data_IF_002248814473
#
_entry.id   IF_002248814473
#
_cell.length_a   1.000
_cell.length_b   1.000
_cell.length_c   1.000
_cell.angle_alpha   90.00
_cell.angle_beta   90.00
_cell.angle_gamma   90.00
#
_symmetry.space_group_name_H-M   'P 1'
#
loop_
_entity.id
_entity.type
_entity.pdbx_description
1 polymer ?
#
# COMPACT_ATOMS: atom_id res chain seq x y z
N UNK A 1 -4.29 13.39 -5.78
CA UNK A 1 -5.16 12.74 -4.39
C UNK A 1 -4.55 13.93 -3.63
N UNK A 2 -5.26 14.03 -2.89
CA UNK A 2 -5.10 15.41 -1.55
C UNK A 2 -5.40 14.24 -0.54
N UNK A 3 -4.26 14.84 0.86
CA UNK A 3 -4.18 14.64 1.76
C UNK A 3 -4.36 15.95 2.87
N UNK A 4 -5.11 15.28 4.56
CA UNK A 4 -4.66 16.69 5.17
C UNK A 4 -4.33 15.81 6.39
N UNK A 5 -4.50 16.80 7.88
CA UNK A 5 -4.08 16.04 8.54
C UNK A 5 -5.35 15.87 9.74
N UNK A 6 -5.34 14.94 10.19
CA UNK A 6 -6.13 14.88 11.01
C UNK A 6 -6.98 15.74 12.41
N UNK A 7 -5.81 16.78 12.61
CA UNK A 7 -6.03 17.88 13.41
C UNK A 7 -6.11 19.47 12.66
N UNK A 8 -5.91 19.19 11.41
CA UNK A 8 -6.29 20.32 10.43
C UNK A 8 -6.42 20.20 9.05
N UNK A 9 -7.65 20.32 8.87
CA UNK A 9 -8.33 20.03 7.10
C UNK A 9 -8.25 20.54 6.49
N UNK A 10 -7.80 22.22 6.90
CA UNK A 10 -7.94 23.29 6.07
C UNK A 10 -6.50 23.49 4.80
N UNK A 11 -5.66 22.59 5.32
CA UNK A 11 -4.25 22.24 4.45
C UNK A 11 -4.71 21.25 3.39
N UNK A 12 -4.29 21.18 2.16
CA UNK A 12 -4.23 19.95 1.25
C UNK A 12 -2.48 19.93 1.22
N UNK A 13 -2.42 18.25 1.34
CA UNK A 13 -1.02 17.93 0.54
C UNK A 13 -0.84 16.81 -0.43
N UNK A 14 -0.06 16.63 -1.12
CA UNK A 14 0.30 15.90 -2.18
C UNK A 14 0.63 14.23 -1.13
N UNK A 15 0.44 13.24 -1.94
CA UNK A 15 0.98 12.05 -1.26
C UNK A 15 2.86 12.24 -1.17
N UNK A 16 3.17 12.79 -1.99
CA UNK A 16 4.60 13.34 -2.35
C UNK A 16 5.61 13.88 -0.63
N UNK A 17 4.34 15.11 -0.20
CA UNK A 17 4.40 15.59 0.86
C UNK A 17 4.59 14.74 1.82
N UNK A 18 3.23 14.23 1.98
CA UNK A 18 2.80 13.38 3.35
C UNK A 18 4.29 12.13 3.74
N UNK A 19 4.57 11.22 2.15
CA UNK A 19 5.30 10.55 2.36
C UNK A 19 6.77 10.84 2.95
N UNK A 20 7.03 12.14 2.56
CA UNK A 20 8.66 12.89 2.86
C UNK A 20 8.49 13.51 4.45
N UNK A 21 7.39 13.83 4.69
CA UNK A 21 7.12 14.47 5.70
C UNK A 21 6.97 13.44 6.97
N UNK A 22 6.15 12.46 7.02
CA UNK A 22 5.73 11.55 7.80
C UNK A 22 5.27 11.81 9.00
N UNK A 23 5.00 13.00 9.73
CA UNK A 23 4.27 13.32 10.78
C UNK A 23 3.63 14.69 10.21
N UNK A 24 2.40 15.47 10.25
CA UNK A 24 1.82 16.75 10.25
C UNK A 24 2.28 17.64 11.19
N UNK A 25 2.94 18.94 10.70
CA UNK A 25 3.35 19.82 11.73
C UNK A 25 2.45 19.98 12.60
N UNK A 26 1.41 19.73 12.80
CA UNK A 26 0.37 20.05 14.30
C UNK A 26 0.28 19.06 15.05
N UNK A 27 1.52 17.69 14.83
CA UNK A 27 1.33 16.42 15.71
C UNK A 27 0.24 15.45 15.19
N UNK A 28 -0.57 15.73 14.12
CA UNK A 28 -1.16 15.29 13.54
C UNK A 28 -0.79 13.51 12.39
N UNK A 29 -2.09 13.12 12.36
CA UNK A 29 -1.56 12.14 11.41
C UNK A 29 -2.13 12.50 9.58
N UNK A 30 -1.35 12.34 8.34
CA UNK A 30 -2.30 12.36 7.40
C UNK A 30 -2.74 11.33 6.93
N UNK A 31 -4.29 11.80 6.59
CA UNK A 31 -5.05 11.21 5.83
C UNK A 31 -5.73 11.68 4.25
N UNK A 32 -5.90 10.33 3.63
CA UNK A 32 -6.44 10.86 2.37
C UNK A 32 -8.06 12.12 2.72
N UNK A 33 -8.11 13.04 1.98
CA UNK A 33 -9.19 13.85 2.30
C UNK A 33 -10.55 13.24 1.50
N UNK A 34 -10.36 12.34 0.65
CA UNK A 34 -11.63 11.71 0.25
C UNK A 34 -11.29 9.64 0.04
N UNK A 35 -11.92 9.26 0.22
CA UNK A 35 -11.72 7.30 -0.12
C UNK A 35 -12.38 7.17 -1.08
N UNK A 36 -11.62 6.39 -2.08
CA UNK A 36 -11.96 5.88 -3.55
C UNK A 36 -13.05 4.73 -2.68
N UNK A 37 -14.11 4.67 -3.49
CA UNK A 37 -15.27 3.65 -2.97
C UNK A 37 -15.14 2.70 -4.37
N UNK A 38 -15.35 1.56 -4.08
CA UNK A 38 -15.03 0.00 -4.95
C UNK A 38 -16.48 0.35 -5.35
N UNK A 39 -17.06 -0.02 -6.24
CA UNK A 39 -18.35 -0.15 -6.84
C UNK A 39 -18.12 -2.19 -7.03
N UNK A 40 -19.39 -2.87 -6.72
CA UNK A 40 -19.21 -4.31 -6.87
C UNK A 40 -18.76 -5.17 -8.31
N UNK A 41 -19.03 -4.31 -9.13
CA UNK A 41 -18.29 -5.05 -10.45
C UNK A 41 -16.89 -4.34 -10.78
N UNK A 42 -16.22 -3.40 -9.86
CA UNK A 42 -14.38 -3.64 -9.59
C UNK A 42 -13.97 -4.64 -8.83
N UNK A 43 -15.06 -4.92 -7.39
CA UNK A 43 -14.62 -5.74 -6.35
C UNK A 43 -14.40 -7.37 -7.21
N UNK A 44 -15.38 -7.40 -7.71
CA UNK A 44 -15.65 -8.86 -8.64
C UNK A 44 -14.00 -8.90 -9.74
N UNK A 45 -14.04 -7.79 -10.44
CA UNK A 45 -12.53 -8.07 -11.22
C UNK A 45 -11.51 -7.91 -9.70
N UNK A 46 -11.39 -7.25 -9.05
CA UNK A 46 -10.50 -7.82 -7.74
C UNK A 46 -9.67 -8.60 -7.29
N UNK A 47 -11.01 -10.10 -6.91
CA UNK A 47 -10.52 -11.08 -6.55
C UNK A 47 -10.06 -12.08 -7.59
N UNK A 48 -9.34 -12.09 -8.60
CA UNK A 48 -9.42 -12.32 -9.76
C UNK A 48 -7.74 -12.16 -10.12
N UNK A 49 -7.36 -11.16 -8.98
CA UNK A 49 -5.94 -10.31 -9.38
C UNK A 49 -4.39 -11.29 -8.19
N UNK A 50 -3.48 -11.02 -9.04
CA UNK A 50 -2.63 -11.28 -7.79
C UNK A 50 -2.45 -10.87 -6.70
N UNK A 51 -1.47 -10.85 -5.78
CA UNK A 51 -1.64 -9.71 -4.86
C UNK A 51 -0.46 -8.48 -5.33
N UNK A 52 0.37 -8.30 -6.41
CA UNK A 52 0.84 -7.52 -6.68
C UNK A 52 -0.18 -7.04 -7.70
N UNK A 53 -0.58 -7.54 -8.45
CA UNK A 53 -1.86 -6.69 -9.12
C UNK A 53 -2.83 -6.18 -8.50
N UNK A 54 -3.59 -6.23 -7.42
CA UNK A 54 -4.31 -6.07 -6.57
C UNK A 54 -3.69 -5.08 -5.65
N UNK A 55 -2.30 -5.22 -5.26
CA UNK A 55 -1.76 -4.25 -4.45
C UNK A 55 -1.97 -2.83 -4.93
N UNK A 56 -1.06 -3.00 -6.86
CA UNK A 56 -1.21 -1.58 -7.80
C UNK A 56 -2.22 -1.33 -8.31
N UNK A 57 -3.42 -1.43 -8.23
CA UNK A 57 -4.98 -1.15 -8.09
C UNK A 57 -5.92 -0.84 -7.06
N UNK A 58 -5.33 -1.11 -5.24
CA UNK A 58 -5.40 -0.73 -4.42
C UNK A 58 -4.70 0.62 -3.82
N UNK A 59 -3.13 0.83 -4.43
CA UNK A 59 -2.87 1.82 -3.80
C UNK A 59 -2.71 2.99 -5.10
N UNK A 60 -2.26 2.50 -6.46
CA UNK A 60 -2.66 3.97 -7.32
C UNK A 60 -3.94 4.97 -7.10
N UNK A 61 -4.50 4.59 -6.59
CA UNK A 61 -5.95 5.81 -6.47
C UNK A 61 -5.13 6.37 -5.38
N UNK A 62 -4.52 6.71 -4.68
CA UNK A 62 -3.73 7.04 -2.87
C UNK A 62 -2.39 7.64 -3.73
N UNK A 63 -2.08 7.04 -4.66
CA UNK A 63 -0.23 8.02 -5.23
C UNK A 63 -0.78 8.88 -6.25
N UNK A 64 -1.51 8.38 -6.91
CA UNK A 64 -1.62 9.17 -8.04
C UNK A 64 -0.22 9.90 -8.85
N UNK A 65 -0.28 11.11 -8.98
CA UNK A 65 0.95 11.82 -9.51
C UNK A 65 2.29 11.63 -9.22
N UNK A 66 2.53 10.50 -8.02
CA UNK A 66 3.80 10.51 -7.35
C UNK A 66 4.39 9.53 -8.48
N UNK A 67 3.76 8.74 -9.38
CA UNK A 67 4.07 7.68 -10.38
C UNK A 67 3.28 7.08 -10.75
N UNK A 68 4.26 6.87 -12.30
CA UNK A 68 2.70 5.96 -13.43
C UNK A 68 2.74 4.68 -12.51
N UNK A 69 1.01 4.00 -13.10
CA UNK A 69 0.76 2.58 -12.97
C UNK A 69 1.81 1.57 -13.02
N UNK A 70 2.74 2.29 -14.10
CA UNK A 70 3.61 0.92 -14.66
C UNK A 70 4.89 1.08 -13.53
N UNK A 71 4.93 1.90 -13.59
CA UNK A 71 6.49 2.45 -12.38
C UNK A 71 5.94 2.02 -10.75
N UNK A 72 4.60 2.06 -10.27
CA UNK A 72 4.06 1.04 -9.42
C UNK A 72 3.78 -0.67 -9.31
N UNK A 73 3.58 -1.07 -10.40
CA UNK A 73 3.79 -1.99 -11.05
C UNK A 73 5.37 -2.87 -10.76
N UNK A 74 6.22 -2.11 -11.10
CA UNK A 74 7.28 -2.63 -11.20
C UNK A 74 8.50 -2.96 -9.99
N UNK A 75 7.80 -1.07 -9.24
CA UNK A 75 8.39 -0.75 -7.76
C UNK A 75 7.48 -2.46 -6.90
N UNK A 76 6.38 -2.36 -7.02
CA UNK A 76 5.92 -3.86 -5.82
C UNK A 76 6.21 -5.18 -6.24
N UNK A 77 6.31 -5.34 -7.57
CA UNK A 77 6.99 -6.46 -7.97
C UNK A 77 8.19 -6.70 -7.30
N UNK A 78 9.16 -5.72 -7.55
CA UNK A 78 10.74 -5.74 -6.89
C UNK A 78 10.70 -5.85 -5.37
N UNK A 79 9.58 -5.11 -4.80
CA UNK A 79 9.47 -4.64 -3.24
C UNK A 79 9.18 -6.37 -2.72
N UNK A 80 8.24 -7.24 -3.17
CA UNK A 80 7.76 -8.63 -2.94
C UNK A 80 8.56 -9.84 -3.20
N UNK A 81 9.04 -9.59 -3.98
CA UNK A 81 10.59 -10.52 -5.03
C UNK A 81 10.99 -11.35 -3.93
N UNK A 82 11.37 -10.87 -2.85
CA UNK A 82 11.94 -11.51 -1.35
C UNK A 82 11.04 -12.43 -0.55
N UNK A 83 9.82 -12.68 -0.62
CA UNK A 83 8.80 -13.15 -0.42
C UNK A 83 8.72 -14.61 -0.27
N UNK A 84 8.76 -15.17 1.04
CA UNK A 84 8.73 -16.90 0.27
C UNK A 84 7.40 -18.19 -0.02
N UNK A 85 6.34 -16.94 -0.52
CA UNK A 85 5.28 -17.33 -0.79
C UNK A 85 5.19 -16.82 -2.25
N UNK A 86 4.35 -16.89 -2.92
CA UNK A 86 3.85 -17.46 -4.64
C UNK A 86 2.98 -15.96 -4.78
N UNK A 87 2.15 -15.89 -3.73
CA UNK A 87 1.32 -14.94 -3.66
C UNK A 87 1.60 -13.99 -2.36
N UNK A 88 2.85 -13.77 -2.06
CA UNK A 88 3.24 -12.70 -0.65
C UNK A 88 2.65 -13.07 0.78
N UNK A 89 1.52 -13.59 0.72
CA UNK A 89 0.83 -13.82 1.73
C UNK A 89 -0.12 -15.30 1.97
N UNK A 90 -0.53 -15.94 2.88
CA UNK A 90 -0.99 -17.23 2.80
C UNK A 90 -1.91 -16.96 3.65
N UNK A 91 -2.95 -17.40 3.24
CA UNK A 91 -4.45 -18.24 4.69
C UNK A 91 -4.17 -19.60 4.33
N UNK A 92 -4.28 -20.07 5.58
CA UNK A 92 -4.26 -21.52 5.98
C UNK A 92 -5.27 -21.42 6.99
N UNK A 93 -5.88 -22.51 7.03
CA UNK A 93 -6.99 -23.28 7.17
C UNK A 93 -6.09 -24.17 8.49
N UNK A 94 -6.82 -23.74 9.49
CA UNK A 94 -7.21 -24.21 11.07
C UNK A 94 -8.89 -25.26 11.13
N UNK A 95 -9.13 -25.81 11.23
CA UNK A 95 -10.09 -26.36 11.31
C UNK A 95 -11.33 -25.54 10.76
N UNK A 96 -12.17 -24.79 11.82
CA UNK A 96 -12.76 -23.57 11.43
C UNK A 96 -12.10 -22.47 11.44
N UNK A 97 -11.12 -22.05 12.03
CA UNK A 97 -10.37 -20.93 11.51
C UNK A 97 -9.75 -21.07 10.63
N UNK A 98 -9.60 -19.82 10.08
CA UNK A 98 -8.13 -19.29 8.71
C UNK A 98 -6.96 -18.27 9.81
N UNK A 99 -5.96 -18.73 9.39
CA UNK A 99 -4.99 -17.75 9.65
C UNK A 99 -4.52 -17.00 8.37
N UNK A 100 -4.44 -15.45 8.38
CA UNK A 100 -3.32 -15.09 7.20
C UNK A 100 -2.33 -14.90 8.29
N UNK A 101 -1.35 -15.59 6.84
CA UNK A 101 0.52 -15.99 7.42
C UNK A 101 1.05 -14.58 6.74
N UNK A 102 1.71 -13.33 7.42
CA UNK A 102 2.08 -12.39 7.03
C UNK A 102 3.04 -12.23 7.49
N UNK A 103 3.92 -13.59 7.46
CA UNK A 103 5.79 -13.40 7.89
C UNK A 103 6.48 -14.32 7.28
N UNK A 104 6.16 -14.01 5.53
CA UNK A 104 6.67 -14.36 4.21
C UNK A 104 7.78 -13.93 4.11
N UNK A 105 8.31 -12.44 4.89
CA UNK A 105 9.12 -11.64 4.39
C UNK A 105 10.29 -12.00 5.05
N UNK A 106 11.54 -11.11 4.41
CA UNK A 106 12.88 -11.55 4.68
C UNK A 106 12.84 -11.31 6.41
N UNK A 107 11.83 -10.68 7.11
CA UNK A 107 12.39 -10.31 8.75
C UNK A 107 11.53 -11.58 8.93
N UNK A 108 10.45 -12.51 8.94
CA UNK A 108 9.43 -13.10 9.42
C UNK A 108 8.43 -12.47 10.12
N UNK A 109 8.36 -10.87 9.35
CA UNK A 109 7.13 -10.28 10.40
C UNK A 109 6.07 -9.40 9.72
N UNK A 110 5.42 -9.39 9.85
CA UNK A 110 4.32 -8.31 8.86
C UNK A 110 4.65 -6.95 8.21
N UNK A 111 5.51 -6.41 9.45
CA UNK A 111 6.03 -5.06 9.08
C UNK A 111 6.85 -5.23 7.51
N UNK A 112 7.49 -6.65 7.11
CA UNK A 112 7.98 -6.83 5.66
C UNK A 112 6.70 -6.39 4.83
N UNK A 113 5.89 -6.02 4.77
CA UNK A 113 5.01 -5.88 3.54
C UNK A 113 4.77 -4.41 3.05
N UNK A 114 4.96 -3.53 4.44
CA UNK A 114 4.79 -1.91 4.28
C UNK A 114 6.33 -1.72 4.03
N UNK A 115 7.14 -2.39 5.02
CA UNK A 115 9.00 -1.74 4.87
C UNK A 115 9.30 -2.58 3.73
N UNK A 116 9.05 -3.11 2.98
CA UNK A 116 9.62 -3.43 1.53
C UNK A 116 9.23 -2.65 0.88
N UNK A 117 7.80 -1.98 0.62
CA UNK A 117 7.33 -1.50 -0.56
C UNK A 117 8.01 0.46 -0.23
N UNK A 118 7.99 0.68 1.01
CA UNK A 118 8.13 1.77 1.38
C UNK A 118 9.58 2.24 1.06
N UNK A 119 10.63 0.84 1.63
CA UNK A 119 11.99 1.13 1.12
C UNK A 119 12.39 2.04 -0.29
N UNK A 120 11.18 0.90 -1.35
CA UNK A 120 11.47 1.27 -2.97
C UNK A 120 10.81 2.52 -3.22
N UNK A 121 10.02 2.94 -2.41
CA UNK A 121 9.14 4.40 -2.79
C UNK A 121 10.30 5.27 -2.52
N UNK A 122 10.91 5.12 -1.00
CA UNK A 122 12.24 6.14 -1.04
C UNK A 122 13.50 6.34 -1.86
N UNK A 123 13.74 5.22 -2.71
CA UNK A 123 14.73 4.71 -3.50
C UNK A 123 13.89 5.45 -4.97
N UNK A 124 12.53 5.14 -5.11
CA UNK A 124 12.16 6.03 -6.16
C UNK A 124 12.46 7.52 -6.57
N UNK A 125 12.40 7.88 -5.29
CA UNK A 125 12.19 9.56 -5.45
C UNK A 125 13.37 9.77 -5.28
N UNK A 126 14.60 9.45 -4.57
CA UNK A 126 16.35 9.75 -4.62
C UNK A 126 16.64 9.73 -6.25
#
# INVERSE_FOLDING_TARGET
>A
MNYISTRNNQKNFTFKDVFLKGLADDGGLFVPKTIKQFKKEELDNLKNLSYNDLAAEIIYPFIEDFMSKDNLISIISKSYSRFRSNDVVKISDLGELKVLELFHGPTLAFKDIAMQLIGNFYQYHL
#
